data_IF_706899083098
#
_entry.id   IF_706899083098
#
_cell.length_a   1.000
_cell.length_b   1.000
_cell.length_c   1.000
_cell.angle_alpha   90.00
_cell.angle_beta   90.00
_cell.angle_gamma   90.00
#
_symmetry.space_group_name_H-M   'P 1'
#
loop_
_entity.id
_entity.type
_entity.pdbx_description
1 polymer ?
#
# COMPACT_ATOMS: atom_id res chain seq x y z
N UNK A 1 -8.21 -13.50 -8.13
CA UNK A 1 -6.86 -12.99 -8.37
C UNK A 1 -7.54 -11.72 -7.69
N UNK A 2 -6.36 -10.67 -7.49
CA UNK A 2 -6.00 -9.48 -7.17
C UNK A 2 -4.96 -8.98 -7.41
N UNK A 3 -4.55 -7.64 -8.28
CA UNK A 3 -3.22 -7.39 -8.28
C UNK A 3 -2.86 -6.19 -7.58
N UNK A 4 -1.69 -6.49 -6.72
CA UNK A 4 -1.04 -5.42 -5.74
C UNK A 4 -0.15 -4.79 -6.52
N UNK A 5 0.04 -3.84 -6.75
CA UNK A 5 1.25 -3.16 -7.16
C UNK A 5 2.15 -2.72 -6.03
N UNK A 6 2.97 -2.37 -5.86
CA UNK A 6 4.24 -1.55 -5.14
C UNK A 6 4.80 -0.33 -5.86
N UNK A 7 4.85 0.46 -5.49
CA UNK A 7 5.41 1.70 -5.85
C UNK A 7 6.12 2.84 -4.59
N UNK A 8 7.06 3.17 -5.77
CA UNK A 8 8.27 3.53 -4.78
C UNK A 8 9.45 2.39 -4.09
N UNK A 9 10.79 3.48 -4.11
CA UNK A 9 11.52 2.33 -3.69
C UNK A 9 11.59 1.91 -2.54
N UNK A 10 11.23 2.57 -1.56
CA UNK A 10 11.53 1.92 0.13
C UNK A 10 10.26 0.59 0.21
N UNK A 11 9.15 1.00 -0.55
CA UNK A 11 7.98 -0.01 -0.34
C UNK A 11 8.36 -1.85 -0.96
N UNK A 12 9.49 -1.23 -2.19
CA UNK A 12 9.53 -2.31 -2.82
C UNK A 12 10.61 -2.89 -2.34
N UNK A 13 11.81 -2.36 -1.56
CA UNK A 13 12.78 -2.77 -1.03
C UNK A 13 11.81 -3.99 0.33
N UNK A 14 11.41 -3.10 1.17
CA UNK A 14 10.36 -3.55 1.66
C UNK A 14 9.60 -4.99 1.26
N UNK A 15 9.11 -5.37 0.48
CA UNK A 15 8.14 -6.18 -0.34
C UNK A 15 8.65 -7.22 -0.61
N UNK A 16 10.34 -6.74 -1.67
CA UNK A 16 11.16 -7.45 -2.16
C UNK A 16 10.69 -7.47 -3.58
N UNK A 17 8.91 -7.11 -4.37
CA UNK A 17 8.30 -7.00 -5.42
C UNK A 17 7.90 -5.52 -5.59
N UNK A 18 7.85 -5.38 -7.03
CA UNK A 18 6.81 -4.65 -7.64
C UNK A 18 5.56 -4.59 -7.69
N UNK A 19 5.38 -5.72 -8.43
CA UNK A 19 3.68 -6.45 -8.60
C UNK A 19 3.60 -7.92 -8.32
N UNK A 20 2.39 -7.58 -7.57
CA UNK A 20 2.01 -9.32 -7.28
C UNK A 20 0.90 -9.41 -7.30
N UNK A 21 0.36 -10.92 -7.86
CA UNK A 21 -0.61 -11.71 -7.64
C UNK A 21 -0.91 -12.50 -6.90
N UNK A 22 -2.41 -11.80 -6.27
CA UNK A 22 -2.36 -12.60 -5.37
C UNK A 22 -4.22 -13.53 -5.25
N UNK A 23 -4.48 -14.42 -4.91
CA UNK A 23 -5.72 -15.16 -4.97
C UNK A 23 -6.33 -14.82 -3.74
N UNK A 24 -7.56 -14.70 -3.77
CA UNK A 24 -8.66 -14.13 -2.72
C UNK A 24 -9.54 -15.08 -2.63
N UNK A 25 -10.42 -15.70 -1.55
CA UNK A 25 -11.47 -16.33 -1.72
C UNK A 25 -12.96 -16.24 -1.94
N UNK A 26 -12.79 -15.21 -1.51
CA UNK A 26 -14.22 -14.07 -1.43
C UNK A 26 -13.91 -12.45 -1.25
N UNK A 27 -14.54 -11.79 -1.06
CA UNK A 27 -14.40 -10.18 -0.75
C UNK A 27 -13.65 -10.78 0.85
N UNK A 28 -12.85 -9.52 0.60
CA UNK A 28 -11.90 -9.03 2.25
C UNK A 28 -11.61 -7.79 2.09
N UNK A 29 -11.09 -7.72 3.06
CA UNK A 29 -9.93 -6.47 3.50
C UNK A 29 -8.99 -5.86 3.08
N UNK A 30 -8.37 -4.90 3.21
CA UNK A 30 -7.12 -4.68 2.57
C UNK A 30 -6.10 -5.35 3.83
N UNK A 31 -6.51 -4.77 4.89
CA UNK A 31 -5.80 -5.03 6.14
C UNK A 31 -6.16 -7.13 6.41
N UNK A 32 -7.00 -7.90 6.71
CA UNK A 32 -6.83 -9.06 6.25
C UNK A 32 -6.35 -9.58 4.98
N UNK A 33 -6.31 -9.27 4.44
CA UNK A 33 -5.31 -9.35 2.82
C UNK A 33 -3.72 -9.72 3.23
N UNK A 34 -3.17 -7.98 3.57
CA UNK A 34 -2.00 -8.43 4.70
C UNK A 34 -1.74 -9.55 5.64
N UNK A 35 -2.67 -9.44 6.29
CA UNK A 35 -2.31 -10.33 7.47
C UNK A 35 -2.30 -12.21 7.32
N UNK A 36 -3.22 -11.94 5.66
CA UNK A 36 -3.33 -13.32 5.30
C UNK A 36 -1.91 -13.76 4.66
N UNK A 37 -1.66 -13.08 4.38
CA UNK A 37 -0.29 -13.20 3.07
C UNK A 37 1.07 -12.30 3.92
N UNK A 38 1.15 -12.00 4.92
CA UNK A 38 2.35 -11.46 5.73
C UNK A 38 3.66 -12.13 5.46
N UNK A 39 3.90 -13.10 4.80
CA UNK A 39 5.37 -13.39 4.09
C UNK A 39 5.04 -12.88 2.85
N UNK A 40 4.63 -12.30 2.04
CA UNK A 40 4.57 -11.59 0.54
C UNK A 40 4.53 -9.77 1.18
N UNK A 41 3.31 -9.46 2.06
CA UNK A 41 2.99 -8.12 1.93
C UNK A 41 3.21 -7.67 3.37
N UNK A 42 3.69 -8.55 4.35
CA UNK A 42 3.92 -7.75 5.78
C UNK A 42 5.03 -6.95 5.87
N UNK A 43 5.61 -6.84 5.16
CA UNK A 43 6.88 -5.75 4.87
C UNK A 43 5.83 -4.13 4.73
N UNK A 44 4.64 -4.36 4.36
CA UNK A 44 4.30 -3.02 4.19
C UNK A 44 3.44 -2.36 5.47
N UNK A 45 3.27 -2.94 6.25
CA UNK A 45 2.38 -3.10 7.67
C UNK A 45 2.87 -1.81 8.33
N UNK A 46 4.39 -1.80 8.73
CA UNK A 46 5.02 -0.71 9.32
C UNK A 46 4.36 0.56 8.67
N UNK A 47 4.84 0.72 7.14
CA UNK A 47 3.93 1.92 6.66
C UNK A 47 2.87 2.30 6.57
N UNK A 48 1.81 1.63 6.82
CA UNK A 48 0.17 1.81 6.96
C UNK A 48 0.25 2.20 7.92
N UNK A 49 0.62 1.55 9.05
CA UNK A 49 1.17 1.97 11.31
C UNK A 49 1.48 3.32 10.86
N UNK A 50 2.36 4.02 10.29
CA UNK A 50 3.08 5.39 10.48
C UNK A 50 2.02 6.05 9.50
N UNK A 51 1.12 5.50 8.34
CA UNK A 51 0.37 6.37 7.38
C UNK A 51 1.22 7.29 6.33
N UNK A 52 2.67 6.00 6.08
CA UNK A 52 3.75 6.66 4.85
C UNK A 52 3.13 5.99 3.63
N UNK A 53 2.35 5.12 3.70
CA UNK A 53 1.93 4.33 2.64
C UNK A 53 0.27 4.78 2.03
N UNK A 54 0.00 4.87 0.80
CA UNK A 54 -1.20 5.48 -0.05
C UNK A 54 -1.85 4.39 -0.38
N UNK A 55 -3.28 4.50 0.16
CA UNK A 55 -3.72 3.14 -0.28
C UNK A 55 -4.60 3.23 -1.93
N UNK A 56 -4.42 2.61 -3.14
CA UNK A 56 -5.63 3.08 -3.82
C UNK A 56 -6.49 1.57 -4.40
N UNK A 57 -7.22 1.53 -4.47
CA UNK A 57 -8.33 0.35 -5.13
C UNK A 57 -9.14 0.84 -6.72
N UNK A 58 -8.59 0.87 -7.41
CA UNK A 58 -8.99 0.65 -9.42
C UNK A 58 -9.39 2.20 -9.46
N UNK A 59 -7.93 3.08 -9.01
CA UNK A 59 -7.53 4.33 -9.05
C UNK A 59 -8.34 5.67 -8.14
N UNK A 60 -9.32 4.47 -7.12
CA UNK A 60 -10.20 4.97 -5.93
C UNK A 60 -9.24 5.20 -4.36
N UNK A 61 -8.84 6.15 -3.81
CA UNK A 61 -7.86 6.25 -2.61
C UNK A 61 -8.87 5.34 -2.01
N UNK A 62 -8.27 4.64 -0.96
CA UNK A 62 -8.91 3.46 0.04
C UNK A 62 -7.80 3.55 0.94
N UNK A 63 -8.33 2.87 2.42
CA UNK A 63 -7.59 2.42 3.68
C UNK A 63 -7.65 0.80 3.82
N UNK A 64 -7.05 0.91 5.01
CA UNK A 64 -6.50 -0.60 5.46
C UNK A 64 -7.96 -1.34 5.63
N UNK A 65 -9.51 -0.70 6.01
CA UNK A 65 -10.25 -1.70 6.26
C UNK A 65 -10.87 -1.58 4.96
N UNK A 66 -10.77 -1.08 3.80
CA UNK A 66 -11.57 -1.29 2.50
C UNK A 66 -11.56 -2.44 1.90
N UNK A 67 -12.81 -2.89 1.42
CA UNK A 67 -13.02 -4.15 0.72
C UNK A 67 -12.49 -4.33 -0.64
N UNK A 68 -12.09 -5.04 -0.92
CA UNK A 68 -11.86 -5.29 -2.04
C UNK A 68 -12.04 -7.02 -2.51
N UNK A 69 -11.89 -7.34 -3.99
CA UNK A 69 -12.66 -8.21 -4.95
C UNK A 69 -11.88 -9.06 -5.82
N UNK A 70 -12.21 -10.09 -6.35
CA UNK A 70 -11.22 -10.53 -7.36
C UNK A 70 -11.63 -9.64 -8.30
N UNK A 71 -10.72 -9.44 -9.30
CA UNK A 71 -10.24 -8.46 -10.23
C UNK A 71 -10.14 -6.96 -10.11
N UNK A 72 -9.59 -6.91 -8.71
CA UNK A 72 -9.12 -5.51 -8.16
C UNK A 72 -7.94 -5.15 -8.20
N UNK A 73 -7.29 -4.05 -8.59
CA UNK A 73 -5.95 -3.46 -8.57
C UNK A 73 -5.67 -2.84 -7.15
N UNK A 74 -4.75 -2.72 -6.47
CA UNK A 74 -4.52 -2.56 -4.99
C UNK A 74 -2.99 -1.75 -5.16
N UNK A 75 -3.37 -0.24 -5.34
CA UNK A 75 -1.72 -0.02 -5.30
C UNK A 75 -1.33 0.80 -4.25
N UNK A 76 0.10 0.45 -3.41
CA UNK A 76 0.21 0.82 -1.90
C UNK A 76 1.48 1.79 -2.83
N UNK A 77 1.51 3.30 -2.64
CA UNK A 77 2.63 4.01 -3.00
C UNK A 77 3.11 4.90 -1.34
N UNK A 78 4.25 4.64 -1.71
CA UNK A 78 5.28 5.35 -0.35
C UNK A 78 4.74 7.32 -0.09
N UNK A 79 4.30 7.12 0.60
CA UNK A 79 3.95 9.19 0.90
C UNK A 79 5.00 9.11 2.24
N UNK A 80 5.99 10.03 1.74
CA UNK A 80 7.13 10.69 2.56
C UNK A 80 6.49 11.91 3.04
N UNK A 81 6.65 11.45 4.78
CA UNK A 81 6.26 12.56 5.86
C UNK A 81 6.78 13.86 5.59
N UNK A 82 6.74 14.39 4.01
CA UNK A 82 7.36 16.03 3.89
C UNK A 82 6.04 16.77 4.24
N UNK A 83 6.14 16.66 5.36
CA UNK A 83 5.04 18.05 5.98
C UNK A 83 5.84 19.67 5.42
N UNK A 84 5.54 19.52 4.01
CA UNK A 84 6.15 20.95 3.55
C UNK A 84 5.12 22.36 4.37
N UNK A 85 5.90 22.31 5.34
CA UNK A 85 5.63 23.32 6.02
C UNK A 85 6.05 24.84 4.68
N UNK A 86 5.56 25.65 4.01
CA UNK A 86 6.37 26.21 3.03
C UNK A 86 7.27 27.62 4.12
N UNK A 87 7.12 27.29 5.13
CA UNK A 87 7.88 28.49 5.61
C UNK A 87 9.37 27.95 5.70
N UNK A 88 10.00 26.63 5.61
CA UNK A 88 10.63 26.16 6.18
C UNK A 88 12.54 25.89 4.75
N UNK A 89 12.14 25.70 3.90
CA UNK A 89 12.06 25.18 2.28
C UNK A 89 12.73 26.90 1.56
N UNK A 90 12.82 27.79 1.99
CA UNK A 90 13.32 29.11 1.55
C UNK A 90 14.46 29.36 1.51
N UNK A 91 15.68 29.11 0.21
CA UNK A 91 16.99 29.14 0.59
C UNK A 91 17.41 30.15 1.51
N UNK A 92 18.28 30.81 2.62
CA UNK A 92 18.77 31.69 2.49
C UNK A 92 20.35 31.73 1.74
#
# INVERSE_FOLDING_TARGET
>A
MVTIVVLGHTLREAVGAGEIEIDILGPTTIKQLIETHQDRLGGLLPYLVRREALITINKRVGTEDSMIRNGDVVKFAFQSRASYDGTRDIPV
#
